data_IF_975583283339
#
_entry.id   IF_975583283339
#
_cell.length_a   1.000
_cell.length_b   1.000
_cell.length_c   1.000
_cell.angle_alpha   90.00
_cell.angle_beta   90.00
_cell.angle_gamma   90.00
#
_symmetry.space_group_name_H-M   'P 1'
#
loop_
_entity.id
_entity.type
_entity.pdbx_description
1 polymer ?
#
# COMPACT_ATOMS: atom_id res chain seq x y z
N UNK A 1 -1.72 28.54 -2.42
CA UNK A 1 -1.73 27.58 -3.17
C UNK A 1 -2.81 27.02 -2.88
N UNK A 2 -3.72 26.28 -4.09
CA UNK A 2 -4.47 25.11 -3.73
C UNK A 2 -4.00 23.68 -3.96
N UNK A 3 -4.03 22.97 -2.66
CA UNK A 3 -3.20 21.62 -2.66
C UNK A 3 -3.40 20.94 -4.06
N UNK A 4 -2.63 20.09 -3.95
CA UNK A 4 -2.84 19.42 -5.12
C UNK A 4 -3.31 17.49 -4.58
N UNK A 5 -4.53 17.25 -5.53
CA UNK A 5 -4.37 15.73 -5.15
C UNK A 5 -2.96 14.98 -5.61
N UNK A 6 -2.87 14.17 -4.82
CA UNK A 6 -1.97 12.99 -4.62
C UNK A 6 -1.92 12.37 -6.28
N UNK A 7 -2.80 11.85 -6.17
CA UNK A 7 -3.67 11.37 -8.13
C UNK A 7 -2.79 12.15 -9.06
N UNK A 8 -3.02 13.44 -8.89
CA UNK A 8 -2.03 14.43 -10.10
C UNK A 8 -0.96 14.52 -10.09
N UNK A 9 -0.24 14.27 -9.05
CA UNK A 9 1.28 13.94 -8.92
C UNK A 9 1.50 12.78 -9.44
N UNK A 10 1.23 12.27 -9.47
CA UNK A 10 1.88 10.86 -9.82
C UNK A 10 1.14 10.62 -10.81
N UNK A 11 0.15 11.09 -11.50
CA UNK A 11 0.08 11.06 -13.15
C UNK A 11 1.38 11.72 -13.87
N UNK A 12 1.76 12.98 -13.07
CA UNK A 12 2.70 13.95 -13.64
C UNK A 12 4.00 12.72 -13.44
N UNK A 13 4.08 12.36 -12.84
CA UNK A 13 5.40 11.12 -12.30
C UNK A 13 5.20 9.95 -13.27
N UNK A 14 4.35 9.39 -13.64
CA UNK A 14 4.14 8.50 -14.64
C UNK A 14 4.40 9.05 -16.54
N UNK A 15 4.21 10.07 -16.55
CA UNK A 15 3.96 10.86 -17.82
C UNK A 15 5.70 11.18 -18.15
N UNK A 16 6.40 11.28 -16.86
CA UNK A 16 7.57 11.60 -17.10
C UNK A 16 9.23 10.54 -16.39
N UNK A 17 8.20 9.40 -16.93
CA UNK A 17 9.23 7.93 -16.35
C UNK A 17 9.47 8.18 -15.10
N UNK A 18 9.00 8.78 -13.70
CA UNK A 18 9.53 8.86 -12.61
C UNK A 18 9.36 7.72 -11.72
N UNK A 19 8.02 7.36 -12.20
CA UNK A 19 7.57 5.87 -11.42
C UNK A 19 8.42 4.73 -11.27
N UNK A 20 9.48 4.25 -12.79
CA UNK A 20 10.41 3.74 -12.61
C UNK A 20 11.67 3.43 -11.25
N UNK A 21 11.64 5.22 -10.98
CA UNK A 21 12.44 5.03 -9.56
C UNK A 21 12.08 4.63 -8.61
N UNK A 22 10.68 4.75 -8.01
CA UNK A 22 9.43 4.46 -6.91
C UNK A 22 10.14 2.76 -6.90
N UNK A 23 9.49 2.12 -8.16
CA UNK A 23 9.71 0.51 -7.94
C UNK A 23 11.52 0.46 -7.84
N UNK A 24 12.19 0.89 -8.03
CA UNK A 24 13.68 0.40 -7.84
C UNK A 24 13.74 0.97 -6.32
N UNK A 25 13.07 2.24 -5.93
CA UNK A 25 13.45 2.96 -4.56
C UNK A 25 13.20 2.10 -3.09
N UNK A 26 12.02 1.48 -3.31
CA UNK A 26 10.64 0.45 -2.52
C UNK A 26 11.02 -1.34 -2.48
N UNK A 27 11.97 -1.46 -3.62
CA UNK A 27 12.02 -3.35 -4.11
C UNK A 27 12.27 -3.86 -2.66
N UNK A 28 13.00 -2.88 -2.16
CA UNK A 28 13.67 -3.89 -1.11
C UNK A 28 12.66 -3.76 0.00
N UNK A 29 12.15 -2.87 0.71
CA UNK A 29 10.70 -2.43 1.71
C UNK A 29 9.74 -3.68 0.84
N UNK A 30 9.46 -3.79 -0.34
CA UNK A 30 8.44 -4.75 -0.53
C UNK A 30 8.81 -6.23 -0.32
N UNK A 31 9.61 -6.52 -0.88
CA UNK A 31 10.44 -7.87 -0.60
C UNK A 31 10.47 -7.87 0.72
N UNK A 32 11.00 -7.71 1.79
CA UNK A 32 10.67 -8.10 3.07
C UNK A 32 9.33 -8.04 3.72
N UNK A 33 8.10 -6.92 3.09
CA UNK A 33 7.21 -6.96 3.82
C UNK A 33 6.50 -8.26 3.26
N UNK A 34 6.15 -8.76 1.76
CA UNK A 34 6.06 -9.69 1.36
C UNK A 34 6.16 -11.23 1.78
N UNK A 35 7.80 -11.29 2.11
CA UNK A 35 8.24 -12.37 3.10
C UNK A 35 7.74 -12.10 4.31
N UNK A 36 7.16 -11.20 4.86
CA UNK A 36 6.39 -11.49 6.11
C UNK A 36 5.01 -11.98 6.05
N UNK A 37 4.37 -11.51 4.95
CA UNK A 37 3.19 -11.50 5.04
C UNK A 37 2.74 -13.12 4.21
N UNK A 38 3.49 -13.62 3.10
CA UNK A 38 3.12 -14.67 2.48
C UNK A 38 3.04 -16.06 3.22
N UNK A 39 4.09 -15.91 4.38
CA UNK A 39 3.78 -17.77 5.13
C UNK A 39 3.08 -17.67 5.47
N UNK A 40 2.51 -16.31 6.58
CA UNK A 40 1.33 -16.42 6.77
C UNK A 40 -0.24 -16.54 6.07
N UNK A 41 -0.28 -16.67 5.03
CA UNK A 41 -1.72 -16.84 4.38
C UNK A 41 -1.69 -18.35 4.14
N UNK A 42 -3.23 -18.98 4.09
CA UNK A 42 -3.50 -20.25 3.77
C UNK A 42 -3.42 -19.85 2.02
N UNK A 43 -2.83 -20.93 1.42
CA UNK A 43 -2.73 -21.35 -0.02
C UNK A 43 -3.75 -22.33 -0.39
N UNK A 44 -4.43 -22.01 -1.68
CA UNK A 44 -3.91 -20.89 -2.83
C UNK A 44 -4.31 -19.73 -1.73
N UNK A 45 -4.05 -18.39 -1.97
CA UNK A 45 -4.51 -17.06 -1.87
C UNK A 45 -4.54 -15.99 -3.18
N UNK A 46 -5.96 -15.15 -2.51
CA UNK A 46 -5.69 -14.29 -3.78
C UNK A 46 -5.27 -13.06 -2.91
N UNK A 47 -4.91 -11.98 -3.89
CA UNK A 47 -3.92 -10.64 -3.34
C UNK A 47 -4.90 -9.00 -3.63
N UNK A 48 -5.05 -7.99 -3.14
CA UNK A 48 -4.97 -6.97 -3.70
C UNK A 48 -4.39 -5.69 -3.18
N UNK A 49 -3.65 -5.16 -4.52
CA UNK A 49 -2.22 -3.86 -4.06
C UNK A 49 -3.16 -2.75 -4.25
N UNK A 50 -2.66 -1.53 -3.39
CA UNK A 50 -4.06 -0.62 -2.86
C UNK A 50 -2.66 0.44 -3.04
N UNK A 51 -2.91 1.35 -3.91
CA UNK A 51 -1.98 2.69 -4.49
C UNK A 51 -0.93 1.51 -5.50
N UNK A 52 -1.74 0.88 -6.57
CA UNK A 52 -0.46 -0.13 -7.00
C UNK A 52 0.26 0.46 -8.09
N UNK A 53 0.01 2.10 -8.04
CA UNK A 53 1.04 2.81 -9.44
C UNK A 53 1.15 1.95 -10.40
N UNK A 54 2.15 1.82 -11.38
CA UNK A 54 2.55 1.07 -12.56
C UNK A 54 2.28 -0.23 -12.39
N UNK A 55 2.23 -1.00 -11.55
CA UNK A 55 1.73 -2.41 -11.02
C UNK A 55 2.74 -3.63 -11.27
N UNK A 56 3.75 -3.06 -10.53
CA UNK A 56 4.94 -3.75 -10.22
C UNK A 56 5.23 -4.39 -9.09
N UNK A 57 4.67 -4.13 -7.87
CA UNK A 57 3.78 -5.30 -7.15
C UNK A 57 2.97 -6.50 -6.98
N UNK A 58 2.05 -6.20 -8.07
CA UNK A 58 1.23 -7.01 -8.82
C UNK A 58 1.59 -8.12 -9.85
N UNK A 59 2.54 -7.96 -10.40
CA UNK A 59 3.61 -8.34 -10.91
C UNK A 59 4.67 -9.22 -10.41
N UNK A 60 5.06 -8.57 -9.61
CA UNK A 60 5.68 -9.45 -8.47
C UNK A 60 4.97 -10.61 -7.86
N UNK A 61 3.93 -10.32 -7.27
CA UNK A 61 2.74 -11.15 -7.03
C UNK A 61 2.00 -12.57 -7.55
N UNK A 62 1.93 -12.05 -8.83
CA UNK A 62 2.06 -13.37 -9.98
C UNK A 62 2.82 -14.15 -10.54
N UNK A 63 4.28 -13.96 -9.43
CA UNK A 63 5.17 -14.42 -9.78
C UNK A 63 5.47 -15.86 -8.62
N UNK A 64 4.74 -15.85 -7.58
CA UNK A 64 3.98 -17.09 -6.53
C UNK A 64 2.84 -17.92 -7.15
N UNK A 65 3.61 -18.97 -7.05
CA UNK A 65 2.34 -19.90 -7.91
C UNK A 65 1.54 -20.08 -6.73
N UNK A 66 1.46 -19.76 -5.79
CA UNK A 66 0.36 -20.12 -4.74
C UNK A 66 -0.68 -18.45 -4.88
N UNK A 67 -0.64 -17.75 -5.63
CA UNK A 67 -1.25 -16.08 -5.84
C UNK A 67 -1.71 -16.95 -6.95
N UNK A 68 -3.32 -16.83 -6.68
CA UNK A 68 -4.45 -17.26 -7.87
C UNK A 68 -5.30 -16.20 -8.37
N UNK A 69 -4.70 -14.77 -8.12
CA UNK A 69 -5.30 -13.92 -8.25
C UNK A 69 -5.00 -12.87 -8.37
N UNK A 70 -4.28 -11.65 -8.68
CA UNK A 70 -4.21 -10.41 -8.49
C UNK A 70 -4.77 -8.79 -8.70
N UNK A 71 -5.28 -8.49 -7.75
CA UNK A 71 -5.98 -7.33 -8.31
C UNK A 71 -5.40 -5.60 -8.13
N UNK A 72 -4.51 -4.53 -8.60
CA UNK A 72 -4.08 -3.48 -8.59
C UNK A 72 -5.08 -2.28 -8.76
N UNK A 73 -5.22 -1.66 -7.44
CA UNK A 73 -6.00 -0.11 -7.86
C UNK A 73 -5.00 1.13 -7.64
N UNK A 74 -5.93 2.20 -7.75
CA UNK A 74 -4.76 3.36 -7.92
C UNK A 74 -5.60 4.48 -8.66
N UNK A 75 -5.72 5.34 -7.95
CA UNK A 75 -6.35 6.61 -8.40
C UNK A 75 -5.80 7.99 -9.40
N UNK A 76 -4.31 7.53 -9.99
CA UNK A 76 -3.82 7.90 -11.07
C UNK A 76 -4.14 7.59 -12.67
N UNK A 77 -4.78 8.06 -13.40
CA UNK A 77 -5.23 7.49 -14.75
C UNK A 77 -3.92 7.09 -15.06
N UNK A 78 -2.64 7.62 -15.29
CA UNK A 78 -1.23 7.52 -16.05
C UNK A 78 -0.45 6.64 -15.42
N UNK A 79 -0.70 5.46 -14.11
CA UNK A 79 0.01 4.98 -13.56
C UNK A 79 -0.99 3.27 -13.82
N UNK A 80 -2.26 3.53 -13.97
CA UNK A 80 -3.30 2.50 -14.48
C UNK A 80 -2.93 2.17 -15.95
N UNK A 81 -2.66 3.46 -16.83
CA UNK A 81 -2.30 2.75 -18.09
C UNK A 81 -1.33 1.92 -18.64
N UNK A 82 -0.12 2.57 -17.61
CA UNK A 82 1.06 1.24 -17.50
C UNK A 82 1.18 0.34 -17.16
N UNK A 83 0.04 0.09 -15.83
CA UNK A 83 0.36 -0.89 -14.94
C UNK A 83 -0.35 -1.52 -16.35
N UNK A 84 -1.22 -1.48 -17.02
CA UNK A 84 -1.76 -2.37 -18.40
C UNK A 84 -0.74 -2.69 -19.05
N UNK A 85 -0.02 -1.77 -19.34
CA UNK A 85 0.75 -2.03 -20.87
C UNK A 85 2.12 -3.03 -20.21
N UNK A 86 2.18 -3.07 -19.36
CA UNK A 86 3.25 -3.99 -18.26
C UNK A 86 3.00 -5.05 -18.34
N UNK A 87 1.79 -5.50 -17.74
CA UNK A 87 1.35 -6.39 -17.39
C UNK A 87 -0.11 -7.11 -17.46
N UNK A 88 -0.64 -8.38 -17.83
CA UNK A 88 -1.32 -9.09 -18.37
C UNK A 88 -3.15 -8.87 -16.48
N UNK A 89 -1.83 -8.46 -15.55
CA UNK A 89 -2.97 -8.29 -14.18
C UNK A 89 -4.25 -7.51 -14.64
N UNK A 90 -5.45 -7.53 -13.96
CA UNK A 90 -6.68 -7.05 -13.36
C UNK A 90 -6.30 -5.72 -12.29
N UNK A 91 -6.79 -4.18 -13.41
CA UNK A 91 -5.90 -3.34 -13.02
C UNK A 91 -7.35 -2.44 -13.20
N UNK A 92 -7.39 -1.61 -12.51
CA UNK A 92 -8.45 -0.61 -11.69
C UNK A 92 -8.21 1.27 -11.82
N UNK A 93 -9.16 2.18 -12.49
CA UNK A 93 -8.62 3.21 -12.09
C UNK A 93 -9.72 3.54 -10.67
N UNK A 94 -9.37 4.05 -9.47
CA UNK A 94 -9.96 3.69 -8.16
C UNK A 94 -9.74 4.75 -7.20
N UNK A 95 -10.66 6.15 -7.09
CA UNK A 95 -10.51 6.73 -5.94
C UNK A 95 -10.96 6.63 -4.58
N UNK A 96 -10.06 6.30 -3.68
CA UNK A 96 -10.75 5.94 -2.14
C UNK A 96 -10.97 7.40 -1.27
N UNK A 97 -11.86 7.33 -0.54
CA UNK A 97 -12.59 5.90 -0.05
C UNK A 97 -13.91 5.46 -0.57
N UNK A 98 -14.00 5.91 -1.89
CA UNK A 98 -15.25 5.79 -2.70
C UNK A 98 -15.25 4.57 -3.69
N UNK A 99 -14.52 3.87 -3.26
CA UNK A 99 -15.07 1.86 -3.66
C UNK A 99 -14.79 1.49 -2.93
N UNK A 100 -15.53 -0.11 -3.18
CA UNK A 100 -15.59 -1.46 -2.85
C UNK A 100 -14.90 -2.91 -3.53
N UNK A 101 -13.97 -3.66 -3.49
CA UNK A 101 -14.36 -4.78 -4.30
C UNK A 101 -15.45 -5.40 -4.53
N UNK A 102 -15.66 -6.12 -5.56
CA UNK A 102 -16.40 -7.18 -5.52
C UNK A 102 -16.54 -8.75 -4.86
N UNK A 103 -15.41 -8.53 -4.49
CA UNK A 103 -15.04 -10.00 -3.95
C UNK A 103 -14.29 -9.51 -2.65
N UNK A 104 -13.62 -10.17 -1.66
CA UNK A 104 -12.63 -10.19 -0.54
C UNK A 104 -11.28 -11.01 -1.27
N UNK A 105 -10.12 -10.43 0.03
CA UNK A 105 -9.00 -10.95 -0.32
C UNK A 105 -8.43 -11.62 0.58
N UNK A 106 -7.63 -12.31 0.65
CA UNK A 106 -6.68 -12.86 1.83
C UNK A 106 -5.81 -12.26 1.54
N UNK A 107 -4.93 -11.37 0.95
CA UNK A 107 -3.97 -10.29 0.87
C UNK A 107 -4.31 -8.82 0.55
N UNK A 108 -3.96 -8.05 1.40
CA UNK A 108 -4.14 -6.39 1.43
C UNK A 108 -2.61 -6.24 1.53
N UNK A 109 -2.10 -5.78 0.42
CA UNK A 109 -0.92 -5.11 0.53
C UNK A 109 -1.21 -3.36 -0.32
N UNK A 110 -0.13 -2.92 0.51
CA UNK A 110 -0.63 -1.33 0.25
C UNK A 110 0.82 -0.89 0.74
N UNK A 111 1.59 0.04 -0.45
CA UNK A 111 2.81 0.99 -0.43
C UNK A 111 2.67 2.32 -0.73
N UNK A 112 3.18 3.07 0.27
CA UNK A 112 3.37 4.27 0.00
C UNK A 112 1.94 4.86 -0.05
N UNK A 113 0.78 4.63 0.47
CA UNK A 113 -0.37 5.19 -0.24
C UNK A 113 -1.96 6.00 1.43
N UNK A 114 -1.45 4.80 1.95
CA UNK A 114 -2.22 5.24 3.29
C UNK A 114 -2.34 6.58 3.88
N UNK A 115 -0.87 7.23 3.44
CA UNK A 115 -0.27 8.63 4.35
C UNK A 115 -1.36 9.39 3.40
N UNK A 116 -1.70 9.38 2.05
CA UNK A 116 -2.27 10.52 1.14
C UNK A 116 -3.94 10.53 1.32
N UNK A 117 -4.31 9.32 2.79
CA UNK A 117 -5.48 9.36 2.89
C UNK A 117 -5.83 10.73 4.11
N UNK A 118 -7.13 11.44 3.85
CA UNK A 118 -7.62 12.39 5.52
C UNK A 118 -7.61 11.46 6.63
N UNK A 119 -8.46 10.60 6.66
CA UNK A 119 -8.72 9.42 7.97
C UNK A 119 -7.93 7.81 6.99
N UNK A 120 -6.92 7.58 7.14
CA UNK A 120 -6.35 6.53 7.14
C UNK A 120 -6.83 5.20 7.69
N UNK A 121 -6.87 5.72 9.23
CA UNK A 121 -7.62 4.56 10.16
C UNK A 121 -8.71 4.14 9.69
N UNK A 122 -9.62 5.21 9.24
CA UNK A 122 -11.09 4.32 8.69
C UNK A 122 -10.76 3.46 7.27
N UNK A 123 -9.83 3.68 6.73
CA UNK A 123 -9.24 2.64 5.93
C UNK A 123 -8.99 1.85 5.86
N UNK A 124 -8.35 1.22 7.20
CA UNK A 124 -7.73 0.29 7.69
C UNK A 124 -9.08 -1.10 8.27
N UNK A 125 -10.37 0.12 9.18
CA UNK A 125 -11.37 -0.36 9.52
C UNK A 125 -12.13 -0.96 7.82
N UNK A 126 -12.05 -0.31 6.84
CA UNK A 126 -12.80 -0.98 6.10
C UNK A 126 -12.16 -2.23 5.09
N UNK A 127 -10.63 -2.48 5.42
CA UNK A 127 -10.24 -2.99 4.75
C UNK A 127 -10.23 -4.40 5.41
N UNK A 128 -10.23 -4.13 7.15
CA UNK A 128 -10.78 -5.17 7.78
C UNK A 128 -12.32 -5.84 7.39
N UNK A 129 -13.04 -5.11 7.19
CA UNK A 129 -14.28 -5.30 7.68
C UNK A 129 -15.24 -6.05 6.71
N UNK A 130 -14.54 -5.43 5.24
CA UNK A 130 -15.37 -5.33 3.95
C UNK A 130 -14.44 -5.86 2.36
N UNK A 131 -12.85 -5.68 2.84
CA UNK A 131 -12.25 -6.11 1.95
C UNK A 131 -11.99 -7.65 2.12
N UNK A 132 -11.28 -7.88 3.45
CA UNK A 132 -10.23 -8.99 3.89
C UNK A 132 -11.08 -10.00 4.25
N UNK A 133 -11.14 -11.60 3.40
CA UNK A 133 -11.24 -12.85 4.00
C UNK A 133 -11.07 -12.83 5.48
N UNK A 134 -11.51 -13.68 6.00
CA UNK A 134 -11.10 -14.44 7.38
C UNK A 134 -10.16 -15.40 7.59
N UNK A 135 -9.04 -15.16 8.48
CA UNK A 135 -7.65 -15.34 8.48
C UNK A 135 -7.21 -15.01 7.12
N UNK A 136 -7.09 -13.73 6.64
CA UNK A 136 -6.62 -12.58 5.80
C UNK A 136 -5.96 -12.06 6.28
N UNK A 137 -4.42 -11.21 6.01
CA UNK A 137 -3.44 -10.14 6.15
C UNK A 137 -3.60 -8.86 5.31
N UNK A 138 -3.50 -7.92 6.51
CA UNK A 138 -3.21 -6.47 5.66
C UNK A 138 -1.77 -6.55 5.98
N UNK A 139 -0.90 -6.11 5.29
CA UNK A 139 0.24 -5.41 5.09
C UNK A 139 0.40 -4.34 4.25
N UNK A 140 0.88 -3.06 4.46
CA UNK A 140 1.15 -1.93 4.84
C UNK A 140 2.60 -0.97 5.00
N UNK A 141 2.88 -0.64 3.70
CA UNK A 141 4.42 0.08 4.13
C UNK A 141 3.79 1.68 3.65
N UNK A 142 4.80 2.25 4.96
CA UNK A 142 4.77 3.75 4.60
C UNK A 142 6.00 4.61 4.81
N UNK A 143 6.14 5.50 3.99
CA UNK A 143 7.57 6.23 4.93
C UNK A 143 7.52 7.16 5.32
N UNK A 144 5.84 8.18 4.95
CA UNK A 144 5.91 9.58 5.74
C UNK A 144 5.64 8.68 6.81
N UNK A 145 5.92 9.44 8.30
CA UNK A 145 5.11 8.75 9.38
C UNK A 145 6.07 10.10 10.98
N UNK A 146 5.58 9.73 11.55
CA UNK A 146 6.20 10.64 12.81
C UNK A 146 7.66 10.90 13.39
N UNK A 147 8.26 9.51 13.19
CA UNK A 147 9.67 8.99 13.41
C UNK A 147 10.62 9.34 12.56
N UNK A 148 9.94 9.60 11.10
CA UNK A 148 11.29 9.28 9.61
C UNK A 148 10.84 10.88 9.85
N UNK A 149 11.82 12.13 10.23
CA UNK A 149 11.96 13.76 10.41
C UNK A 149 12.08 14.03 8.79
N UNK A 150 12.86 13.04 7.98
CA UNK A 150 12.98 13.16 6.54
C UNK A 150 12.23 13.52 5.69
N UNK A 151 10.88 12.94 6.03
CA UNK A 151 9.47 12.99 4.95
C UNK A 151 8.89 14.02 5.65
N UNK A 152 9.22 15.05 6.73
CA UNK A 152 7.78 16.05 7.42
C UNK A 152 8.00 17.07 5.88
N UNK A 153 8.70 17.32 5.35
CA UNK A 153 8.87 18.42 3.87
C UNK A 153 8.25 18.17 2.77
N UNK A 154 7.98 16.78 2.89
CA UNK A 154 6.93 16.21 1.47
C UNK A 154 5.85 17.28 1.21
N UNK A 155 4.95 17.10 2.53
CA UNK A 155 3.35 17.25 1.87
C UNK A 155 3.92 18.39 1.49
N UNK A 156 4.11 19.66 1.75
CA UNK A 156 4.95 21.32 1.65
C UNK A 156 5.17 21.30 0.01
N UNK A 157 6.53 20.03 0.33
CA UNK A 157 7.24 20.05 -1.39
C UNK A 157 6.65 19.43 -2.24
N UNK A 158 5.95 18.63 -2.31
CA UNK A 158 5.02 18.33 -3.33
C UNK A 158 3.62 18.82 -3.35
N UNK A 159 3.26 19.25 -2.50
CA UNK A 159 2.26 20.46 -2.48
C UNK A 159 0.81 19.58 -2.09
N UNK A 160 0.79 18.57 -1.15
CA UNK A 160 -0.05 17.69 -1.25
C UNK A 160 -0.88 17.41 0.09
N UNK A 161 -1.67 16.49 0.27
CA UNK A 161 -2.01 16.48 1.58
C UNK A 161 -1.69 15.10 2.03
N UNK A 162 -0.81 14.96 3.13
CA UNK A 162 -0.80 13.88 4.24
C UNK A 162 -0.83 13.67 5.47
N UNK A 163 -1.09 12.68 5.93
CA UNK A 163 -1.84 12.56 7.19
C UNK A 163 -0.22 12.00 7.53
N UNK A 164 0.20 12.45 8.47
CA UNK A 164 1.36 12.33 9.69
C UNK A 164 0.95 11.51 11.40
N UNK A 165 1.10 10.12 10.82
CA UNK A 165 0.57 9.55 12.42
C UNK A 165 2.02 9.17 12.29
N UNK A 166 2.35 9.03 13.73
CA UNK A 166 3.34 7.95 14.60
C UNK A 166 2.86 6.48 14.69
N UNK A 167 4.04 5.94 15.01
CA UNK A 167 4.53 4.32 14.83
C UNK A 167 3.40 3.68 15.92
N UNK A 168 3.25 4.20 16.81
CA UNK A 168 2.35 4.13 17.96
C UNK A 168 0.77 4.06 17.54
N UNK A 169 0.24 5.33 16.43
CA UNK A 169 -0.96 5.54 16.07
C UNK A 169 -0.88 4.69 15.18
N UNK A 170 -0.07 4.12 14.17
CA UNK A 170 -0.45 3.39 13.11
C UNK A 170 -0.80 1.88 13.88
N UNK A 171 0.11 1.32 14.63
CA UNK A 171 -0.12 0.50 15.40
C UNK A 171 -1.86 -0.08 16.69
N UNK A 172 -2.09 0.96 16.93
CA UNK A 172 -3.05 1.19 17.43
C UNK A 172 -4.68 1.06 16.54
N UNK A 173 -4.40 1.81 15.48
CA UNK A 173 -5.27 2.09 14.76
C UNK A 173 -5.54 0.53 14.09
N UNK A 174 -4.81 -0.18 13.88
CA UNK A 174 -4.58 -1.45 13.21
C UNK A 174 -5.42 -2.69 14.71
N UNK A 175 -5.36 -2.49 15.78
CA UNK A 175 -5.65 -3.04 16.76
C UNK A 175 -7.65 -2.50 16.79
N UNK A 176 -7.73 -0.96 16.77
CA UNK A 176 -8.89 -0.41 17.17
C UNK A 176 -9.76 -1.10 15.86
N UNK A 177 -9.46 -1.15 14.71
CA UNK A 177 -9.99 -1.58 13.55
C UNK A 177 -10.24 -3.04 13.71
N UNK A 178 -9.80 -3.86 14.68
CA UNK A 178 -9.87 -5.06 15.38
C UNK A 178 -8.91 -6.46 14.02
N UNK A 179 -7.87 -6.21 14.03
CA UNK A 179 -7.07 -6.77 13.60
C UNK A 179 -6.02 -7.36 15.07
N UNK A 180 -5.50 -8.79 14.63
CA UNK A 180 -4.78 -9.24 15.47
C UNK A 180 -3.66 -9.89 14.90
N UNK A 181 -2.86 -10.05 16.05
CA UNK A 181 -1.58 -10.27 15.71
C UNK A 181 -0.31 -8.99 14.73
N UNK A 182 -1.07 -7.62 15.29
CA UNK A 182 -0.65 -6.61 14.75
C UNK A 182 0.73 -6.64 15.18
N UNK A 183 1.72 -6.07 14.34
CA UNK A 183 3.43 -5.71 13.94
C UNK A 183 3.39 -4.85 13.23
N UNK A 184 4.23 -4.25 13.87
CA UNK A 184 4.84 -2.75 13.54
C UNK A 184 6.55 -3.01 13.56
N UNK A 185 7.06 -2.60 12.33
CA UNK A 185 8.32 -3.11 11.65
C UNK A 185 8.90 -2.09 10.97
N UNK A 186 10.81 -1.71 10.92
CA UNK A 186 11.23 -1.06 10.35
C UNK A 186 11.82 -2.26 8.93
N UNK A 187 11.76 -1.83 7.30
CA UNK A 187 12.14 -2.94 7.01
C UNK A 187 12.64 -1.97 5.54
N UNK A 188 13.53 -2.90 5.04
CA UNK A 188 14.48 -1.74 3.61
C UNK A 188 15.28 -1.31 4.44
N UNK A 189 15.83 -1.00 5.35
CA UNK A 189 16.88 -0.25 6.12
C UNK A 189 18.51 0.01 5.47
N UNK A 190 18.81 1.05 5.07
CA UNK A 190 19.77 1.73 3.96
C UNK A 190 20.73 2.66 5.15
N UNK A 191 21.95 2.71 5.19
CA UNK A 191 22.68 4.14 5.42
C UNK A 191 21.82 5.36 4.70
N UNK A 192 21.63 6.45 5.35
CA UNK A 192 20.74 7.46 5.53
C UNK A 192 19.08 7.21 5.33
N UNK A 193 18.74 5.97 5.49
CA UNK A 193 17.19 5.63 5.73
C UNK A 193 16.63 4.69 6.58
N UNK A 194 15.47 5.63 7.24
CA UNK A 194 15.28 4.97 8.80
C UNK A 194 14.74 3.66 8.80
N UNK A 195 13.79 3.21 7.21
CA UNK A 195 13.38 2.35 6.91
C UNK A 195 11.84 2.40 6.96
N UNK A 196 11.35 2.31 5.54
CA UNK A 196 9.75 1.60 5.64
C UNK A 196 9.27 1.24 6.42
N UNK A 197 8.26 1.83 7.44
CA UNK A 197 7.43 1.55 8.48
C UNK A 197 6.26 0.38 8.08
N UNK A 198 6.28 -0.94 7.64
CA UNK A 198 5.69 -1.63 7.53
C UNK A 198 4.69 -2.35 8.73
N UNK A 199 3.60 -1.89 8.58
CA UNK A 199 2.22 -2.42 9.58
C UNK A 199 1.72 -3.65 9.70
N UNK A 200 1.36 -4.39 10.28
CA UNK A 200 0.93 -6.09 9.28
C UNK A 200 -0.59 -6.51 10.82
N UNK A 201 -1.05 -7.19 10.12
CA UNK A 201 -2.19 -7.37 11.15
C UNK A 201 -2.85 -8.50 10.48
N UNK A 202 -3.71 -9.81 11.34
CA UNK A 202 -4.42 -10.64 10.48
C UNK A 202 -5.68 -10.56 10.71
N UNK A 203 -6.99 -10.43 9.95
CA UNK A 203 -8.43 -11.48 10.84
C UNK A 203 -8.30 -12.45 10.80
N UNK A 204 -8.35 -12.12 12.45
CA UNK A 204 -9.31 -13.65 12.67
C UNK A 204 -10.82 -13.86 12.23
N UNK A 205 -10.79 -15.26 12.48
CA UNK A 205 -12.35 -15.75 12.61
C UNK A 205 -13.73 -15.03 13.30
#
# INVERSE_FOLDING_TARGET
MTIREATDVFSDWALRNRDEGMESGHAKSVNEMLGIAIPMLKKPFSAIDVGCGNGWVCRQLETYESCIRVVGIDGSVEMIVKAKQKGSGEFHLVKLPGWEPSQKFDLIHSMEFLYYLKDPLDMLRIFFTDWLNDEGILIAGVDHYLENTASHDWPESLNVHMTTLSEAQWKQGMIDAGFTDVKVRKVGLKPGFIGTLAISGKKSK
#
